data_IF_574301426815
#
_entry.id   IF_574301426815
#
_cell.length_a   1.000
_cell.length_b   1.000
_cell.length_c   1.000
_cell.angle_alpha   90.00
_cell.angle_beta   90.00
_cell.angle_gamma   90.00
#
_symmetry.space_group_name_H-M   'P 1'
#
loop_
_entity.id
_entity.type
_entity.pdbx_description
1 polymer ?
#
# COMPACT_ATOMS: atom_id res chain seq x y z
N UNK A 1 19.61 -12.94 2.61
CA UNK A 1 19.26 -12.72 3.86
C UNK A 1 18.36 -12.23 4.14
N UNK A 2 16.63 -13.26 4.90
CA UNK A 2 15.62 -12.43 5.57
C UNK A 2 16.00 -11.27 6.57
N UNK A 3 16.24 -9.84 6.35
CA UNK A 3 15.91 -8.85 7.31
C UNK A 3 14.85 -8.95 8.49
N UNK A 4 15.74 -8.88 9.09
CA UNK A 4 14.88 -9.23 10.87
C UNK A 4 14.63 -7.44 11.31
N UNK A 5 13.82 -7.70 12.57
CA UNK A 5 13.95 -6.46 12.97
C UNK A 5 15.25 -6.30 14.43
N UNK A 6 15.86 -7.22 14.67
CA UNK A 6 16.91 -6.82 15.14
C UNK A 6 18.39 -6.62 14.33
N UNK A 7 17.92 -6.82 13.23
CA UNK A 7 18.72 -6.34 11.58
C UNK A 7 18.54 -4.97 11.49
N UNK A 8 17.62 -4.23 11.69
CA UNK A 8 17.27 -3.01 10.89
C UNK A 8 17.29 -2.22 12.74
N UNK A 9 17.35 -2.54 13.74
CA UNK A 9 17.82 -1.85 14.88
C UNK A 9 19.25 -1.61 14.56
N UNK A 10 19.87 -2.92 14.41
CA UNK A 10 21.82 -2.84 14.59
C UNK A 10 22.13 -1.86 13.45
N UNK A 11 21.31 -1.93 12.03
CA UNK A 11 21.43 -0.78 10.69
C UNK A 11 21.19 0.48 10.98
N UNK A 12 20.28 0.83 11.84
CA UNK A 12 19.91 1.86 12.60
C UNK A 12 21.08 3.19 13.23
N UNK A 13 21.31 2.09 14.03
CA UNK A 13 22.22 1.92 15.28
C UNK A 13 23.59 2.69 14.48
N UNK A 14 24.18 2.12 13.51
CA UNK A 14 25.32 2.62 12.70
C UNK A 14 25.32 3.23 11.93
N UNK A 15 24.11 4.10 11.29
CA UNK A 15 23.64 4.96 10.63
C UNK A 15 23.92 6.29 11.32
N UNK A 16 23.27 6.00 12.82
CA UNK A 16 23.09 6.73 14.00
C UNK A 16 24.22 7.10 14.88
N UNK A 17 25.20 6.04 14.52
CA UNK A 17 26.79 6.18 15.20
C UNK A 17 26.38 6.12 17.22
N UNK A 18 25.47 5.28 17.44
CA UNK A 18 24.70 5.11 18.73
C UNK A 18 25.33 3.21 18.71
N UNK A 19 26.00 2.75 18.07
CA UNK A 19 26.37 1.66 18.50
C UNK A 19 25.96 0.77 20.04
N UNK A 20 26.73 1.36 20.79
CA UNK A 20 26.82 1.43 21.77
C UNK A 20 24.99 1.45 22.77
N UNK A 21 23.97 1.62 22.14
CA UNK A 21 22.76 2.31 22.68
C UNK A 21 23.10 2.74 23.73
N UNK A 22 23.40 3.88 23.76
CA UNK A 22 23.95 5.06 24.94
C UNK A 22 22.69 6.11 24.72
N UNK A 23 22.39 6.36 23.42
CA UNK A 23 21.17 7.34 23.33
C UNK A 23 19.58 7.05 22.87
N UNK A 24 19.37 6.13 22.08
CA UNK A 24 18.10 5.26 21.36
C UNK A 24 17.38 3.57 22.48
N UNK A 25 16.77 4.10 22.80
CA UNK A 25 16.52 2.62 23.49
C UNK A 25 15.99 1.93 22.22
N UNK A 26 16.00 0.52 22.33
CA UNK A 26 15.64 -0.33 21.63
C UNK A 26 14.17 -0.48 20.63
N UNK A 27 13.07 0.06 22.11
CA UNK A 27 11.52 0.12 21.66
C UNK A 27 11.33 1.74 20.92
N UNK A 28 12.45 2.34 20.58
CA UNK A 28 12.07 3.83 20.04
C UNK A 28 12.54 3.88 18.67
N UNK A 29 13.77 2.74 18.92
CA UNK A 29 14.05 2.26 17.34
C UNK A 29 13.15 1.46 16.63
N UNK A 30 12.81 0.53 17.23
CA UNK A 30 11.29 -0.21 16.86
C UNK A 30 10.03 0.14 16.92
N UNK A 31 9.77 1.55 17.16
CA UNK A 31 8.57 2.25 16.60
C UNK A 31 8.58 2.71 15.54
N UNK A 32 9.89 3.58 15.24
CA UNK A 32 10.72 4.37 14.43
C UNK A 32 10.53 3.57 12.78
N UNK A 33 10.99 2.30 12.76
CA UNK A 33 11.30 1.40 12.07
C UNK A 33 9.64 1.04 11.69
N UNK A 34 8.76 0.47 12.36
CA UNK A 34 7.37 -0.01 12.10
C UNK A 34 7.00 1.29 11.54
N UNK A 35 7.13 2.82 11.52
CA UNK A 35 6.56 3.69 10.73
C UNK A 35 6.95 4.10 9.80
N UNK A 36 8.45 3.50 9.57
CA UNK A 36 9.07 3.96 8.43
C UNK A 36 8.36 2.83 7.20
N UNK A 37 8.69 1.26 8.04
CA UNK A 37 7.64 0.21 7.12
C UNK A 37 6.54 0.58 6.55
N UNK A 38 5.54 1.23 7.13
CA UNK A 38 4.22 1.51 7.45
C UNK A 38 3.96 2.99 6.06
N UNK A 39 5.05 3.61 5.95
CA UNK A 39 5.53 4.72 5.32
C UNK A 39 5.94 4.29 3.85
N UNK A 40 6.89 3.55 4.34
CA UNK A 40 7.35 2.99 2.70
C UNK A 40 6.21 2.05 1.85
N UNK A 41 5.21 1.54 2.42
CA UNK A 41 3.78 0.97 1.64
C UNK A 41 3.07 1.86 1.44
N UNK A 42 2.62 3.00 2.28
CA UNK A 42 2.23 4.07 1.58
C UNK A 42 2.58 5.10 0.20
N UNK A 43 3.63 5.14 0.27
CA UNK A 43 4.86 5.69 -0.46
C UNK A 43 4.90 4.96 -2.20
N UNK A 44 4.88 3.60 -1.57
CA UNK A 44 5.33 3.08 -3.27
C UNK A 44 4.39 1.99 -3.14
N UNK A 45 3.47 1.07 -2.48
CA UNK A 45 2.32 0.72 -3.17
C UNK A 45 3.08 -0.81 -2.91
N UNK A 46 4.23 -1.15 -2.63
CA UNK A 46 4.84 -2.63 -2.41
C UNK A 46 4.29 -3.40 -1.88
N UNK A 47 2.92 -3.58 -0.56
CA UNK A 47 2.73 -4.25 0.04
C UNK A 47 1.46 -4.67 -0.55
N UNK A 48 1.16 -5.28 -1.91
CA UNK A 48 -0.26 -6.01 -2.40
C UNK A 48 -0.88 -7.28 -2.23
N UNK A 49 -2.10 -7.39 -1.65
CA UNK A 49 -2.98 -8.30 -1.12
C UNK A 49 -4.45 -8.25 -2.16
N UNK A 50 -4.20 -9.48 -2.93
CA UNK A 50 -5.54 -9.74 -3.41
C UNK A 50 -6.90 -10.23 -2.77
N UNK A 51 -7.66 -9.36 -2.76
CA UNK A 51 -8.89 -10.01 -1.64
C UNK A 51 -10.11 -10.06 -2.26
N UNK A 52 -10.52 -11.22 -1.42
CA UNK A 52 -12.10 -11.83 -2.26
C UNK A 52 -13.15 -11.05 -1.29
N UNK A 53 -14.16 -10.47 -2.29
CA UNK A 53 -15.34 -9.46 -1.88
C UNK A 53 -16.88 -10.05 -2.76
N UNK A 54 -17.43 -10.32 -1.68
CA UNK A 54 -18.92 -10.50 -2.29
C UNK A 54 -19.77 -9.27 -2.82
N UNK A 55 -20.16 -9.17 -3.47
CA UNK A 55 -20.80 -7.58 -3.87
C UNK A 55 -22.28 -7.99 -3.47
N UNK A 56 -23.26 -7.82 -2.44
CA UNK A 56 -24.37 -8.09 -2.27
C UNK A 56 -25.62 -7.54 -3.29
N UNK A 57 -26.15 -8.12 -3.51
CA UNK A 57 -27.49 -7.75 -4.73
C UNK A 57 -28.02 -6.05 -4.18
N UNK A 58 -28.19 -5.40 -5.08
CA UNK A 58 -28.93 -4.14 -4.80
C UNK A 58 -28.00 -3.32 -3.92
N UNK A 59 -26.79 -3.47 -3.90
CA UNK A 59 -25.71 -2.96 -2.88
C UNK A 59 -24.89 -2.26 -3.55
N UNK A 60 -24.60 -0.71 -3.95
CA UNK A 60 -23.58 0.50 -4.90
C UNK A 60 -22.33 0.45 -4.05
N UNK A 61 -22.17 0.39 -2.99
CA UNK A 61 -21.66 0.86 -1.83
C UNK A 61 -20.56 -0.43 -1.24
N UNK A 62 -18.80 -0.53 -1.12
CA UNK A 62 -18.25 -1.30 -0.75
C UNK A 62 -17.44 -0.92 0.39
N UNK A 63 -18.06 -0.90 1.53
CA UNK A 63 -16.95 -0.09 2.73
C UNK A 63 -15.61 -0.87 2.85
N UNK A 64 -14.88 -0.43 3.13
CA UNK A 64 -13.39 -1.17 3.70
C UNK A 64 -13.21 -2.23 4.99
N UNK A 65 -14.32 -1.74 5.75
CA UNK A 65 -14.95 -2.34 6.98
C UNK A 65 -15.11 -3.73 6.23
N UNK A 66 -15.90 -3.62 5.49
CA UNK A 66 -16.42 -5.11 4.66
C UNK A 66 -15.43 -6.04 4.19
N UNK A 67 -14.36 -5.67 3.99
CA UNK A 67 -12.91 -6.30 3.63
C UNK A 67 -12.66 -7.18 4.73
N UNK A 68 -11.80 -8.23 4.19
CA UNK A 68 -11.76 -9.34 5.39
C UNK A 68 -10.91 -8.81 6.33
N UNK A 69 -10.85 -9.14 7.83
CA UNK A 69 -11.16 -8.20 8.84
C UNK A 69 -9.82 -8.11 9.13
N UNK A 70 -8.26 -8.59 9.09
CA UNK A 70 -7.27 -8.77 9.26
C UNK A 70 -5.88 -8.18 8.26
N UNK A 71 -7.07 -7.25 7.29
CA UNK A 71 -6.74 -6.47 6.34
C UNK A 71 -6.84 -5.20 6.61
N UNK A 72 -5.61 -4.74 7.18
CA UNK A 72 -5.94 -3.00 7.13
C UNK A 72 -5.55 -1.92 5.55
N UNK A 73 -6.37 -1.92 5.09
CA UNK A 73 -5.95 -1.31 3.40
C UNK A 73 -6.08 -0.26 3.43
N UNK A 74 -5.18 0.67 2.62
CA UNK A 74 -5.01 1.85 2.27
C UNK A 74 -5.45 2.06 0.97
N UNK A 75 -5.17 1.28 0.10
CA UNK A 75 -6.10 1.83 -1.25
C UNK A 75 -6.35 0.60 -2.13
N UNK A 76 -7.03 0.80 -3.03
CA UNK A 76 -7.57 -0.13 -4.08
C UNK A 76 -6.58 -0.02 -5.37
N UNK A 77 -6.01 -0.68 -6.00
CA UNK A 77 -5.32 -0.24 -7.29
C UNK A 77 -6.62 -1.27 -8.30
N UNK A 78 -6.77 -2.35 -8.30
CA UNK A 78 -8.03 -2.82 -9.16
C UNK A 78 -9.12 -3.61 -8.70
N UNK A 79 -10.22 -3.40 -9.15
CA UNK A 79 -11.66 -4.69 -8.72
C UNK A 79 -11.33 -5.47 -10.19
N UNK A 80 -11.62 -6.59 -10.32
CA UNK A 80 -11.79 -7.71 -11.56
C UNK A 80 -13.22 -8.35 -10.33
N UNK A 81 -14.22 -8.32 -11.19
CA UNK A 81 -15.54 -9.36 -11.09
C UNK A 81 -15.39 -10.47 -11.65
N UNK A 82 -16.12 -12.01 -11.28
CA UNK A 82 -15.92 -12.82 -11.64
C UNK A 82 -17.48 -13.27 -12.55
N UNK A 83 -17.29 -13.63 -13.47
CA UNK A 83 -18.41 -13.57 -14.72
C UNK A 83 -18.31 -15.12 -15.38
N UNK A 84 -19.09 -15.88 -14.87
CA UNK A 84 -18.69 -17.32 -14.76
C UNK A 84 -17.37 -17.89 -14.28
N UNK A 85 -16.56 -18.17 -15.55
CA UNK A 85 -15.45 -18.77 -15.60
C UNK A 85 -13.90 -17.24 -15.96
N UNK A 86 -14.69 -16.28 -16.08
CA UNK A 86 -14.33 -15.33 -16.56
C UNK A 86 -13.69 -14.16 -15.48
N UNK A 87 -12.55 -13.46 -15.53
CA UNK A 87 -12.34 -12.50 -14.48
C UNK A 87 -12.54 -11.39 -15.59
N UNK A 88 -13.44 -10.66 -15.52
CA UNK A 88 -13.44 -9.07 -16.18
C UNK A 88 -13.37 -7.95 -15.29
N UNK A 89 -12.36 -6.96 -15.72
CA UNK A 89 -12.02 -5.70 -14.93
C UNK A 89 -12.99 -4.66 -14.98
N UNK A 90 -13.52 -4.15 -13.42
CA UNK A 90 -14.67 -2.99 -13.64
C UNK A 90 -13.27 -1.79 -14.11
N UNK A 91 -13.71 -0.63 -14.31
CA UNK A 91 -13.30 0.33 -14.91
C UNK A 91 -13.48 1.43 -13.98
N UNK A 92 -12.26 2.14 -13.35
CA UNK A 92 -12.22 2.86 -12.76
C UNK A 92 -12.83 4.62 -13.22
N UNK A 93 -13.40 5.59 -12.42
CA UNK A 93 -13.46 6.84 -12.56
C UNK A 93 -13.52 7.95 -11.49
N UNK A 94 -12.69 8.76 -11.88
CA UNK A 94 -12.73 9.67 -11.04
C UNK A 94 -14.86 10.09 -10.01
N UNK A 95 -14.46 10.40 -8.97
CA UNK A 95 -15.69 10.23 -8.65
C UNK A 95 -16.65 11.57 -9.06
N UNK A 96 -16.16 12.74 -9.48
CA UNK A 96 -17.02 13.79 -9.95
C UNK A 96 -17.97 13.56 -11.06
N UNK A 97 -17.02 12.25 -12.22
CA UNK A 97 -17.36 11.86 -13.89
C UNK A 97 -18.04 10.61 -13.26
N UNK A 98 -17.63 9.71 -12.26
CA UNK A 98 -18.61 9.02 -11.92
C UNK A 98 -20.27 9.09 -11.84
N UNK A 99 -20.10 9.89 -10.26
CA UNK A 99 -21.19 10.89 -10.08
C UNK A 99 -22.17 11.58 -10.63
N UNK A 100 -21.50 12.61 -11.79
CA UNK A 100 -21.91 12.99 -12.95
C UNK A 100 -22.54 12.47 -14.22
N UNK A 101 -21.88 11.29 -14.91
CA UNK A 101 -22.16 10.89 -15.60
C UNK A 101 -22.84 9.20 -15.63
N UNK A 102 -22.77 8.73 -14.64
CA UNK A 102 -23.50 7.05 -14.27
C UNK A 102 -24.35 7.47 -13.06
N UNK A 103 -25.00 8.74 -12.57
CA UNK A 103 -25.61 8.75 -11.74
C UNK A 103 -27.45 8.18 -12.14
N UNK A 104 -27.56 7.98 -13.42
CA UNK A 104 -28.59 7.14 -14.04
C UNK A 104 -28.28 5.87 -13.49
N UNK A 105 -27.08 5.24 -13.33
CA UNK A 105 -27.01 3.80 -12.75
C UNK A 105 -27.99 3.22 -11.43
N UNK A 106 -28.09 4.69 -10.73
CA UNK A 106 -28.54 4.52 -9.48
C UNK A 106 -30.04 4.04 -9.92
N UNK A 107 -30.98 4.03 -10.74
CA UNK A 107 -32.40 3.85 -10.92
C UNK A 107 -32.51 1.88 -11.38
N UNK A 108 -31.50 1.26 -11.29
CA UNK A 108 -31.45 0.34 -12.06
C UNK A 108 -30.36 -1.02 -11.92
N UNK A 109 -30.88 -2.22 -11.73
CA UNK A 109 -30.05 -3.38 -11.16
C UNK A 109 -29.36 -3.47 -12.87
N UNK A 110 -27.75 -4.32 -12.44
CA UNK A 110 -27.25 -4.72 -14.04
C UNK A 110 -25.82 -5.41 -13.15
N UNK A 111 -25.09 -5.93 -14.16
CA UNK A 111 -23.55 -5.87 -13.76
C UNK A 111 -22.74 -5.21 -13.78
N UNK A 112 -22.33 -4.57 -12.42
CA UNK A 112 -20.98 -3.90 -11.81
C UNK A 112 -19.84 -3.62 -13.51
N UNK A 113 -19.59 -2.55 -14.12
CA UNK A 113 -18.56 -2.55 -14.79
C UNK A 113 -17.78 -1.24 -14.63
N UNK A 114 -18.19 -0.42 -13.86
CA UNK A 114 -17.01 0.54 -13.02
C UNK A 114 -17.23 0.62 -11.73
N UNK A 115 -16.00 0.84 -11.21
CA UNK A 115 -15.91 1.58 -10.10
C UNK A 115 -15.41 2.91 -9.52
N UNK A 116 -15.94 3.60 -8.46
CA UNK A 116 -14.77 4.87 -8.15
C UNK A 116 -15.00 5.06 -6.42
N UNK A 117 -13.77 5.63 -6.06
CA UNK A 117 -13.43 5.22 -4.99
C UNK A 117 -14.26 6.99 -4.10
N UNK A 118 -15.00 6.73 -2.94
CA UNK A 118 -15.54 7.93 -2.06
C UNK A 118 -14.92 8.18 -0.88
N UNK A 119 -13.71 9.03 -0.59
CA UNK A 119 -13.55 9.59 0.61
C UNK A 119 -12.34 8.56 0.67
N UNK A 120 -11.77 8.49 1.99
CA UNK A 120 -10.52 7.42 1.68
C UNK A 120 -10.70 5.66 2.15
N UNK A 121 -12.33 5.39 2.10
CA UNK A 121 -12.55 4.32 2.83
C UNK A 121 -13.82 3.68 2.58
N UNK A 122 -14.51 4.06 0.86
CA UNK A 122 -15.26 3.55 0.19
C UNK A 122 -15.24 3.79 -0.93
N UNK A 123 -16.07 2.85 -1.44
CA UNK A 123 -16.76 2.50 -3.23
C UNK A 123 -17.53 2.56 -3.29
N UNK A 124 -17.62 3.40 -4.88
CA UNK A 124 -19.15 2.97 -5.56
C UNK A 124 -18.90 2.25 -6.78
N UNK A 125 -19.74 1.26 -6.98
CA UNK A 125 -19.47 0.66 -7.84
C UNK A 125 -21.18 0.82 -8.86
N UNK A 126 -20.68 0.52 -10.11
CA UNK A 126 -21.99 0.53 -10.81
C UNK A 126 -21.89 0.18 -12.31
N UNK A 127 -23.03 -0.77 -12.75
CA UNK A 127 -24.58 -0.25 -11.98
C UNK A 127 -24.91 -1.20 -10.52
N UNK A 128 -25.60 -1.02 -9.68
CA UNK A 128 -26.00 -1.51 -8.57
C UNK A 128 -26.38 -3.22 -9.16
N UNK A 129 -25.51 -4.25 -8.39
CA UNK A 129 -25.73 -5.63 -8.54
C UNK A 129 -26.37 -6.60 -8.95
N UNK A 130 -26.80 -6.78 -9.63
CA UNK A 130 -28.37 -7.25 -10.18
C UNK A 130 -28.57 -8.73 -9.37
N UNK A 131 -27.29 -9.61 -9.03
CA UNK A 131 -26.91 -10.69 -7.86
C UNK A 131 -26.11 -10.30 -7.19
N UNK A 132 -25.56 -11.54 -6.26
CA UNK A 132 -24.63 -11.19 -5.49
C UNK A 132 -23.06 -11.46 -6.52
N UNK A 133 -22.63 -10.64 -6.73
CA UNK A 133 -20.64 -11.49 -7.37
C UNK A 133 -19.28 -10.91 -6.65
N UNK A 134 -18.80 -12.27 -7.07
CA UNK A 134 -17.58 -12.04 -6.39
C UNK A 134 -16.49 -11.33 -6.76
N UNK A 135 -15.86 -10.84 -6.24
CA UNK A 135 -15.12 -9.80 -6.90
C UNK A 135 -13.94 -9.24 -5.82
N UNK A 136 -12.72 -9.66 -6.99
CA UNK A 136 -11.49 -9.36 -6.35
C UNK A 136 -10.82 -8.13 -6.40
N UNK A 137 -10.18 -7.75 -5.32
CA UNK A 137 -9.87 -6.54 -5.24
C UNK A 137 -8.14 -6.50 -5.28
N UNK A 138 -7.37 -5.69 -5.71
CA UNK A 138 -6.39 -5.52 -5.91
C UNK A 138 -5.70 -4.01 -4.66
N UNK A 139 -5.70 -4.63 -3.68
CA UNK A 139 -5.54 -3.74 -2.25
C UNK A 139 -3.92 -3.61 -2.63
N UNK A 140 -3.64 -2.24 -1.52
CA UNK A 140 -2.51 -1.78 -0.91
C UNK A 140 -2.67 -2.28 0.79
N UNK A 141 -2.18 -2.51 1.65
CA UNK A 141 -2.51 -2.67 2.80
C UNK A 141 -1.25 -2.42 3.90
N UNK A 142 -1.13 -1.97 4.71
CA UNK A 142 -0.66 -1.98 5.99
C UNK A 142 -0.23 -3.24 6.56
N UNK A 143 1.50 -3.08 6.82
CA UNK A 143 2.14 -4.35 7.51
C UNK A 143 1.90 -4.16 9.02
N UNK A 144 1.68 -5.58 9.68
CA UNK A 144 1.94 -5.67 10.66
C UNK A 144 3.13 -5.45 11.04
N UNK A 145 2.77 -4.88 12.59
CA UNK A 145 4.07 -4.09 13.45
C UNK A 145 4.71 -5.32 13.60
N UNK A 146 6.13 -4.84 13.63
CA UNK A 146 7.47 -5.88 14.31
C UNK A 146 7.67 -5.44 15.83
N UNK A 147 7.34 -6.87 16.43
CA UNK A 147 7.71 -6.43 17.97
C UNK A 147 9.06 -7.35 18.84
N UNK A 148 9.01 -8.10 18.06
CA UNK A 148 9.91 -9.24 18.87
C UNK A 148 11.42 -9.27 17.75
N UNK A 149 12.54 -8.62 18.15
CA UNK A 149 13.87 -9.10 17.43
C UNK A 149 14.30 -9.99 16.59
N UNK A 150 13.54 -11.18 16.61
CA UNK A 150 13.59 -12.46 16.00
C UNK A 150 12.63 -12.38 14.94
N UNK A 151 11.57 -11.07 14.70
CA UNK A 151 10.25 -11.27 13.34
C UNK A 151 10.94 -10.81 11.81
N UNK A 152 10.69 -11.37 10.96
CA UNK A 152 11.34 -11.66 9.73
C UNK A 152 10.67 -10.59 8.96
N UNK A 153 10.93 -9.34 8.37
CA UNK A 153 10.31 -8.58 7.56
C UNK A 153 9.59 -9.29 6.08
N UNK A 154 8.02 -9.24 6.47
CA UNK A 154 7.43 -8.99 5.55
C UNK A 154 7.32 -8.44 3.47
N UNK A 155 8.37 -7.15 4.07
CA UNK A 155 7.84 -6.34 2.36
C UNK A 155 9.34 -6.62 1.75
N UNK A 156 9.00 -7.32 0.06
CA UNK A 156 10.05 -7.47 -0.56
C UNK A 156 11.17 -6.20 -0.80
N UNK A 157 12.17 -7.30 -1.09
CA UNK A 157 13.06 -6.68 -1.41
C UNK A 157 13.23 -5.93 -2.65
N UNK A 158 13.57 -5.10 -3.66
CA UNK A 158 14.50 -4.43 -2.65
C UNK A 158 14.18 -3.03 -1.66
N UNK A 159 13.04 -3.37 -1.86
CA UNK A 159 12.28 -1.78 -0.61
C UNK A 159 12.50 -1.58 0.60
N UNK A 160 12.99 -2.69 1.23
CA UNK A 160 13.35 -3.00 2.78
C UNK A 160 14.32 -2.27 2.96
N UNK A 161 15.09 -1.61 1.90
CA UNK A 161 16.86 -0.79 2.22
C UNK A 161 16.75 0.47 2.70
N UNK A 162 15.01 1.07 2.02
CA UNK A 162 14.86 2.23 2.45
C UNK A 162 14.28 2.43 4.75
N UNK A 163 14.33 1.30 5.23
CA UNK A 163 13.72 1.52 6.28
C UNK A 163 14.40 2.13 7.44
N UNK A 164 15.68 1.67 7.33
CA UNK A 164 16.55 2.02 8.19
C UNK A 164 16.95 3.69 8.11
N UNK A 165 17.11 4.02 7.02
CA UNK A 165 17.40 5.44 6.67
C UNK A 165 15.87 6.26 7.07
N UNK A 166 14.65 6.12 7.05
CA UNK A 166 13.58 6.37 7.84
C UNK A 166 13.36 6.42 8.78
N UNK A 167 14.25 4.94 9.86
CA UNK A 167 13.96 5.67 11.18
C UNK A 167 15.00 6.41 12.06
N UNK A 168 16.40 6.46 11.06
CA UNK A 168 17.67 7.31 11.40
C UNK A 168 17.37 8.39 11.16
N UNK A 169 16.21 9.05 10.01
CA UNK A 169 15.60 10.24 9.94
C UNK A 169 14.45 10.84 11.01
N UNK A 170 13.91 9.94 11.12
CA UNK A 170 12.72 10.70 12.35
C UNK A 170 13.78 10.46 13.71
N UNK A 171 14.97 9.60 14.11
CA UNK A 171 15.92 9.96 15.20
C UNK A 171 15.65 11.04 15.20
N UNK A 172 16.85 11.62 14.21
CA UNK A 172 17.54 12.80 13.61
C UNK A 172 16.68 13.66 14.16
N UNK A 173 14.94 13.95 13.31
CA UNK A 173 14.02 14.64 13.45
C UNK A 173 13.77 15.06 15.20
N UNK A 174 14.05 14.03 15.93
CA UNK A 174 13.52 14.64 17.24
C UNK A 174 14.64 14.85 18.21
N UNK A 175 15.75 14.51 17.79
CA UNK A 175 17.08 15.31 18.39
C UNK A 175 17.12 16.84 18.13
N UNK A 176 16.32 17.32 16.73
CA UNK A 176 16.39 18.93 16.73
C UNK A 176 17.90 18.87 15.45
N UNK A 177 18.38 17.68 15.29
CA UNK A 177 19.31 17.91 14.08
C UNK A 177 19.11 17.76 12.60
N UNK A 178 18.33 18.64 12.84
CA UNK A 178 17.39 19.02 11.29
C UNK A 178 18.07 18.69 10.04
N UNK A 179 19.74 19.35 10.12
CA UNK A 179 20.26 19.45 8.32
C UNK A 179 20.76 17.66 8.67
N UNK A 180 21.07 16.83 9.59
CA UNK A 180 21.11 15.41 9.48
C UNK A 180 19.89 14.86 9.08
N UNK A 181 18.97 15.10 9.88
CA UNK A 181 17.60 14.40 9.61
C UNK A 181 17.38 14.51 7.71
N UNK A 182 17.50 15.67 7.34
CA UNK A 182 16.79 16.27 5.84
C UNK A 182 17.80 15.01 5.00
N UNK A 183 19.36 15.06 4.86
CA UNK A 183 19.77 13.74 4.61
C UNK A 183 19.53 12.50 4.71
N UNK A 184 19.20 12.21 5.64
CA UNK A 184 18.23 10.67 5.44
C UNK A 184 17.15 10.69 5.02
N UNK A 185 16.52 11.52 5.07
CA UNK A 185 15.13 11.60 4.24
C UNK A 185 15.50 11.51 3.10
N UNK A 186 16.33 12.62 2.64
CA UNK A 186 17.04 12.19 1.20
C UNK A 186 17.02 11.07 0.60
N UNK A 187 18.59 9.83 1.19
CA UNK A 187 18.64 9.20 1.14
C UNK A 187 17.55 7.78 0.66
N UNK A 188 16.66 8.01 1.77
CA UNK A 188 15.25 7.15 2.64
C UNK A 188 14.12 7.32 0.81
N UNK A 189 13.89 8.32 0.41
CA UNK A 189 13.78 9.02 -1.07
C UNK A 189 14.56 8.58 -1.91
N UNK A 190 15.66 8.48 -1.79
CA UNK A 190 16.67 8.15 -3.73
C UNK A 190 16.03 6.28 -3.06
N UNK A 191 16.63 5.78 -2.10
CA UNK A 191 16.14 4.05 -2.09
C UNK A 191 15.02 3.32 -2.62
N UNK A 192 13.84 4.39 -2.32
CA UNK A 192 12.31 4.16 -2.52
C UNK A 192 12.01 4.63 -3.95
N UNK A 193 12.85 5.48 -4.50
CA UNK A 193 12.84 5.76 -6.13
C UNK A 193 13.51 4.30 -6.99
N UNK A 194 14.91 3.86 -6.80
CA UNK A 194 15.33 2.93 -7.05
C UNK A 194 14.92 1.92 -6.96
N UNK A 195 14.43 1.48 -6.25
CA UNK A 195 13.31 0.50 -5.85
C UNK A 195 12.27 0.14 -6.83
N UNK A 196 11.52 0.94 -6.95
CA UNK A 196 10.18 1.49 -7.87
C UNK A 196 11.21 1.23 -9.62
N UNK A 197 11.90 2.32 -9.44
CA UNK A 197 12.30 2.13 -11.06
C UNK A 197 12.95 0.83 -11.48
N UNK A 198 13.81 0.56 -10.64
CA UNK A 198 14.03 -1.51 -10.37
C UNK A 198 13.21 -2.35 -10.80
N UNK A 199 12.43 -2.26 -9.76
CA UNK A 199 10.66 -3.17 -9.94
C UNK A 199 9.89 -3.31 -10.89
N UNK A 200 9.46 -2.37 -11.26
CA UNK A 200 8.07 -1.77 -12.06
C UNK A 200 8.58 -1.55 -13.66
N UNK A 201 9.81 -0.49 -13.74
CA UNK A 201 10.49 -0.07 -15.20
C UNK A 201 10.99 -1.16 -16.22
N UNK A 202 11.23 -1.96 -15.62
CA UNK A 202 11.75 -2.92 -16.49
C UNK A 202 11.11 -4.50 -16.61
N UNK A 203 9.81 -4.41 -16.40
CA UNK A 203 8.40 -5.50 -16.14
C UNK A 203 7.37 -4.98 -16.82
N UNK A 204 6.73 -3.91 -17.46
CA UNK A 204 6.30 -3.16 -18.34
C UNK A 204 5.93 -3.47 -19.48
N UNK A 205 5.93 -4.69 -20.26
CA UNK A 205 6.03 -4.56 -21.80
C UNK A 205 4.91 -3.74 -21.95
N UNK A 206 5.70 -2.09 -22.51
CA UNK A 206 5.12 -1.47 -23.32
C UNK A 206 3.77 -2.24 -24.58
N UNK A 207 2.88 -2.64 -24.09
CA UNK A 207 1.90 -3.41 -24.98
C UNK A 207 1.44 -2.50 -25.97
N UNK A 208 1.68 -0.93 -26.21
CA UNK A 208 1.00 0.34 -26.97
C UNK A 208 1.93 0.82 -27.36
N UNK A 209 3.18 0.68 -27.96
CA UNK A 209 4.44 0.80 -28.59
C UNK A 209 4.77 0.41 -30.27
N UNK A 210 4.50 -1.00 -30.32
CA UNK A 210 4.68 -1.52 -31.75
C UNK A 210 3.26 -1.78 -32.66
N UNK A 211 2.86 -0.49 -32.53
CA UNK A 211 1.29 -0.71 -33.74
C UNK A 211 1.39 0.78 -34.00
N UNK A 212 2.25 1.38 -35.00
CA UNK A 212 2.12 2.05 -36.26
C UNK A 212 3.74 2.27 -36.70
#
# INVERSE_FOLDING_TARGET
>A
MATTLSGYITETRRLLHDVNANFWTDQELTDYINDGRNTLVRDSGCNRVLQSYTAPYNVETIDFSALPEDVKTIDILNINLYWGNSRVPLMYFPWTNFNAQLRYWQNYTGRPAAFSMYGPKKIFIGPKPDQAYVMELDTVVEVDPMVNGADVETLPTPFTEAVPFYAAYIAKYQEQSYGEAEIFKQEYTKHVMEALNGTFTRRLPTPYISGY
#
